data_IF_711427559917
#
_entry.id   IF_711427559917
#
_cell.length_a   1.000
_cell.length_b   1.000
_cell.length_c   1.000
_cell.angle_alpha   90.00
_cell.angle_beta   90.00
_cell.angle_gamma   90.00
#
_symmetry.space_group_name_H-M   'P 1'
#
loop_
_entity.id
_entity.type
_entity.pdbx_description
1 polymer ?
#
# COMPACT_ATOMS: atom_id res chain seq x y z
N UNK A 1 -38.55 21.86 9.16
CA UNK A 1 -37.15 22.29 8.51
C UNK A 1 -36.94 21.43 7.26
N UNK A 2 -35.65 21.72 6.76
CA UNK A 2 -34.84 21.07 5.83
C UNK A 2 -34.18 19.60 6.07
N UNK A 3 -34.59 19.09 6.19
CA UNK A 3 -33.76 17.97 6.15
C UNK A 3 -32.64 18.17 5.62
N UNK A 4 -31.20 17.92 5.84
CA UNK A 4 -29.59 17.97 5.12
C UNK A 4 -29.76 17.00 4.11
N UNK A 5 -29.12 17.93 2.89
CA UNK A 5 -29.05 17.63 1.60
C UNK A 5 -27.92 16.76 1.72
N UNK A 6 -28.11 15.72 1.41
CA UNK A 6 -26.51 14.36 1.06
C UNK A 6 -25.19 15.25 0.53
N UNK A 7 -24.41 15.03 1.57
CA UNK A 7 -23.08 15.93 1.63
C UNK A 7 -22.16 14.40 0.87
N UNK A 8 -22.06 14.66 -0.75
CA UNK A 8 -20.88 13.42 -0.95
C UNK A 8 -19.37 13.67 -0.55
N UNK A 9 -18.61 14.82 0.34
CA UNK A 9 -18.09 14.60 1.35
C UNK A 9 -17.62 13.79 2.02
N UNK A 10 -18.62 13.54 2.51
CA UNK A 10 -18.47 12.19 3.96
C UNK A 10 -18.06 11.02 3.30
N UNK A 11 -18.02 10.58 1.76
CA UNK A 11 -17.18 9.28 1.55
C UNK A 11 -15.46 9.82 1.97
N UNK A 12 -15.08 10.72 3.14
CA UNK A 12 -13.58 10.70 3.26
C UNK A 12 -12.79 9.60 2.68
N UNK A 13 -11.76 10.27 2.29
CA UNK A 13 -10.45 8.89 2.17
C UNK A 13 -10.32 8.67 3.04
N UNK A 14 -10.93 6.99 3.72
CA UNK A 14 -10.85 6.43 4.67
C UNK A 14 -9.39 5.85 4.76
N UNK A 15 -7.93 6.54 4.83
CA UNK A 15 -6.79 6.21 4.76
C UNK A 15 -6.95 4.74 5.76
N UNK A 16 -6.55 4.09 5.06
CA UNK A 16 -6.05 3.04 6.02
C UNK A 16 -4.26 2.70 5.78
N UNK A 17 -4.18 1.99 6.99
CA UNK A 17 -2.41 2.24 7.41
C UNK A 17 -2.04 0.82 6.77
N UNK A 18 -1.01 0.02 5.96
CA UNK A 18 -0.88 -1.19 5.02
C UNK A 18 0.48 -1.59 5.32
N UNK A 19 0.73 -2.53 6.05
CA UNK A 19 2.07 -2.91 6.33
C UNK A 19 2.79 -3.16 5.01
N UNK A 20 4.23 -2.78 4.88
CA UNK A 20 4.93 -3.27 3.62
C UNK A 20 6.10 -4.01 4.40
N UNK A 21 5.93 -5.47 3.59
CA UNK A 21 6.93 -6.67 3.76
C UNK A 21 7.79 -6.61 2.29
N UNK A 22 8.64 -7.49 2.78
CA UNK A 22 9.76 -7.70 1.63
C UNK A 22 10.29 -9.10 2.25
N UNK A 23 10.03 -10.00 1.40
CA UNK A 23 10.30 -11.39 2.30
C UNK A 23 9.07 -12.14 2.98
N UNK A 24 8.31 -11.28 3.35
CA UNK A 24 8.00 -11.92 4.77
C UNK A 24 8.35 -10.99 6.16
N UNK A 25 9.38 -10.36 6.01
CA UNK A 25 9.48 -9.48 6.62
C UNK A 25 9.29 -7.92 6.57
N UNK A 26 8.42 -7.19 7.63
CA UNK A 26 8.26 -5.71 7.84
C UNK A 26 9.03 -5.00 7.99
N UNK A 27 9.22 -4.20 6.86
CA UNK A 27 9.90 -3.29 6.45
C UNK A 27 9.25 -1.80 6.19
N UNK A 28 8.54 -1.56 5.95
CA UNK A 28 7.38 -0.19 6.73
C UNK A 28 5.86 -0.41 6.12
N UNK A 29 5.39 0.84 6.52
CA UNK A 29 3.76 0.67 6.44
C UNK A 29 3.68 2.07 5.52
N UNK A 30 2.30 2.06 4.86
CA UNK A 30 2.31 3.44 4.34
C UNK A 30 0.61 3.42 4.52
N UNK A 31 0.19 4.49 4.52
CA UNK A 31 -0.87 5.19 4.34
C UNK A 31 -1.60 5.50 2.88
N UNK A 32 -2.87 4.60 2.73
CA UNK A 32 -3.42 4.75 1.49
C UNK A 32 -5.35 4.50 1.55
N UNK A 33 -5.67 5.27 1.02
CA UNK A 33 -6.83 5.30 0.48
C UNK A 33 -8.00 3.82 0.18
N UNK A 34 -8.71 3.32 1.21
CA UNK A 34 -9.21 1.93 1.68
C UNK A 34 -9.35 1.30 -0.61
N UNK A 35 -9.97 2.10 -1.01
CA UNK A 35 -10.44 1.77 -2.86
C UNK A 35 -8.82 1.59 -3.66
N UNK A 36 -7.40 2.21 -3.34
CA UNK A 36 -6.68 2.57 -3.82
C UNK A 36 -6.15 1.13 -4.78
N UNK A 37 -6.33 1.24 -6.00
CA UNK A 37 -5.91 0.34 -6.95
C UNK A 37 -4.58 -0.25 -6.31
N UNK A 38 -4.67 -1.48 -7.03
CA UNK A 38 -3.20 -2.66 -6.53
C UNK A 38 -1.93 -1.32 -7.07
N UNK A 39 -2.13 -1.65 -8.32
CA UNK A 39 -1.18 -1.06 -9.07
C UNK A 39 -0.60 0.63 -8.57
N UNK A 40 -1.19 1.21 -8.05
CA UNK A 40 -0.57 2.55 -7.25
C UNK A 40 -0.58 2.25 -5.70
N UNK A 41 -1.38 1.44 -5.10
CA UNK A 41 -0.99 1.04 -3.72
C UNK A 41 1.13 0.50 -4.09
N UNK A 42 1.37 -0.48 -5.08
CA UNK A 42 2.52 -1.30 -5.32
C UNK A 42 3.60 0.08 -5.45
N UNK A 43 3.01 0.69 -6.36
CA UNK A 43 4.18 2.34 -6.99
C UNK A 43 4.60 2.70 -5.86
N UNK A 44 3.61 3.92 -4.72
CA UNK A 44 3.35 3.96 -3.12
C UNK A 44 4.64 3.25 -2.07
N UNK A 45 4.40 1.96 -2.25
CA UNK A 45 5.21 1.32 -1.58
C UNK A 45 6.47 1.27 -2.10
N UNK A 46 6.58 1.04 -3.28
CA UNK A 46 7.92 1.18 -3.67
C UNK A 46 8.83 2.72 -3.66
N UNK A 47 8.21 3.74 -3.32
CA UNK A 47 8.96 5.14 -3.27
C UNK A 47 9.19 5.18 -2.16
N UNK A 48 8.68 4.19 -1.06
CA UNK A 48 9.21 4.20 0.27
C UNK A 48 10.78 3.78 0.50
N UNK A 49 11.74 5.17 0.75
CA UNK A 49 13.15 4.48 1.05
C UNK A 49 13.30 3.22 1.32
N UNK A 50 13.36 3.07 2.83
CA UNK A 50 13.92 1.93 3.24
C UNK A 50 13.54 0.66 2.39
N UNK A 51 11.84 0.51 1.74
CA UNK A 51 11.80 -0.38 0.99
C UNK A 51 12.59 -0.54 -0.53
N UNK A 52 12.55 0.66 -0.90
CA UNK A 52 13.87 0.84 -2.04
C UNK A 52 15.29 0.13 -1.64
N UNK A 53 15.52 0.28 -0.08
CA UNK A 53 16.78 -0.35 -0.25
C UNK A 53 16.90 -2.16 0.03
N UNK A 54 15.87 -2.42 0.81
CA UNK A 54 15.70 -3.53 0.43
C UNK A 54 15.41 -4.39 -1.03
N UNK A 55 14.84 -3.91 -2.11
CA UNK A 55 14.41 -4.14 -3.59
C UNK A 55 16.03 -3.85 -4.50
N UNK A 56 16.42 -2.66 -3.96
CA UNK A 56 17.58 -2.68 -4.44
C UNK A 56 18.74 -4.01 -5.19
N UNK A 57 18.89 -4.22 -6.29
CA UNK A 57 19.38 -5.29 -6.72
C UNK A 57 19.08 -6.20 -6.84
N UNK A 58 18.09 -6.74 -6.21
CA UNK A 58 17.16 -8.06 -6.63
C UNK A 58 15.86 -7.40 -7.41
N UNK A 59 15.85 -9.16 -8.65
CA UNK A 59 14.63 -9.22 -9.05
C UNK A 59 13.34 -9.53 -7.98
N UNK A 60 12.21 -8.34 -8.54
CA UNK A 60 10.99 -9.15 -7.79
C UNK A 60 10.38 -9.71 -8.33
N UNK A 61 10.04 -10.74 -7.61
CA UNK A 61 9.33 -12.23 -8.76
C UNK A 61 7.95 -12.19 -8.71
N UNK A 62 7.18 -11.08 -7.89
CA UNK A 62 6.06 -11.15 -7.32
C UNK A 62 5.92 -10.04 -6.52
N UNK A 63 4.88 -9.34 -6.86
CA UNK A 63 4.17 -8.22 -5.36
C UNK A 63 3.12 -8.48 -4.96
N UNK A 64 2.31 -9.13 -4.01
CA UNK A 64 1.39 -9.46 -2.86
C UNK A 64 0.73 -8.28 -2.32
N UNK A 65 -0.34 -7.71 -3.39
CA UNK A 65 -1.44 -6.85 -2.41
C UNK A 65 -2.80 -7.71 -1.85
N UNK A 66 -2.94 -7.23 -0.40
CA UNK A 66 -4.28 -7.33 0.15
C UNK A 66 -4.85 -6.08 0.71
N UNK A 67 -5.93 -5.95 -0.12
CA UNK A 67 -6.36 -4.18 0.31
C UNK A 67 -6.61 -4.14 1.75
N UNK A 68 -6.25 -3.18 1.93
CA UNK A 68 -6.32 -2.20 3.47
C UNK A 68 -5.68 -3.31 4.61
N UNK A 69 -4.80 -4.34 4.46
CA UNK A 69 -4.21 -5.34 5.45
C UNK A 69 -2.48 -5.36 4.85
N UNK A 70 -2.02 -5.42 3.97
CA UNK A 70 -0.39 -5.88 3.02
C UNK A 70 -0.11 -5.64 2.09
N UNK A 71 1.07 -5.11 1.59
CA UNK A 71 1.81 -5.43 0.79
C UNK A 71 2.91 -6.15 0.80
N UNK A 72 3.07 -7.09 0.49
CA UNK A 72 4.35 -8.28 0.08
C UNK A 72 5.54 -7.92 -1.11
N UNK A 73 6.38 -7.67 -0.87
CA UNK A 73 7.66 -7.82 -2.34
C UNK A 73 7.92 -9.26 -1.97
N UNK A 74 7.99 -10.12 -2.79
CA UNK A 74 8.72 -11.20 -2.92
C UNK A 74 9.61 -11.47 -3.89
N UNK A 75 11.22 -11.55 -3.75
CA UNK A 75 12.24 -11.00 -4.63
C UNK A 75 13.08 -12.52 -4.46
N UNK A 76 13.94 -12.76 -6.03
CA UNK A 76 14.94 -13.56 -5.60
C UNK A 76 15.71 -13.57 -4.54
N UNK A 77 16.33 -14.51 -3.78
CA UNK A 77 17.46 -14.67 -3.36
C UNK A 77 18.58 -15.17 -4.38
N UNK A 78 19.54 -14.11 -4.51
CA UNK A 78 20.82 -14.55 -5.36
C UNK A 78 21.80 -14.42 -4.28
#
# INVERSE_FOLDING_TARGET
EKWPLYDPSLVEDRLVRIAVQVNGKLRGTLLLAKDTPEEKAVEEARKIEKIRKYLEGKEIKKAVFVPSKIINFVTSQG
#
